data_IF_356664275325
#
_entry.id   IF_356664275325
#
_cell.length_a   1.000
_cell.length_b   1.000
_cell.length_c   1.000
_cell.angle_alpha   90.00
_cell.angle_beta   90.00
_cell.angle_gamma   90.00
#
_symmetry.space_group_name_H-M   'P 1'
#
loop_
_entity.id
_entity.type
_entity.pdbx_description
1 polymer ?
#
# COMPACT_ATOMS: atom_id res chain seq x y z
N UNK A 1 0.63 -9.85 10.89
CA UNK A 1 0.68 -8.54 12.05
C UNK A 1 0.11 -7.70 11.52
N UNK A 2 -1.09 -7.00 12.04
CA UNK A 2 -1.63 -5.91 11.39
C UNK A 2 -0.53 -4.79 11.57
N UNK A 3 -0.68 -3.55 10.81
CA UNK A 3 -0.30 -2.05 11.41
C UNK A 3 -0.05 -1.54 12.70
N UNK A 4 -1.53 -1.67 12.34
CA UNK A 4 -2.11 -1.15 13.78
C UNK A 4 -1.61 -1.52 15.43
N UNK A 5 -0.84 -2.63 15.17
CA UNK A 5 -0.08 -3.18 16.63
C UNK A 5 1.32 -3.46 16.06
N UNK A 6 1.89 -3.35 15.05
CA UNK A 6 3.07 -3.51 14.61
C UNK A 6 4.07 -2.36 15.06
N UNK A 7 3.28 -1.67 14.33
CA UNK A 7 3.73 0.03 14.21
C UNK A 7 4.18 0.54 15.85
N UNK A 8 2.80 0.50 16.99
CA UNK A 8 3.36 0.91 17.94
C UNK A 8 4.40 -0.27 18.92
N UNK A 9 4.16 -1.14 18.78
CA UNK A 9 5.29 -2.34 19.15
C UNK A 9 6.50 -1.91 18.59
N UNK A 10 6.83 -1.94 17.65
CA UNK A 10 8.36 -1.24 17.00
C UNK A 10 8.55 -0.12 17.92
N UNK A 11 7.78 0.88 17.96
CA UNK A 11 8.05 2.59 18.49
C UNK A 11 8.25 2.34 19.70
N UNK A 12 8.18 1.63 20.59
CA UNK A 12 8.49 1.04 21.88
C UNK A 12 10.09 0.14 21.98
N UNK A 13 10.39 -0.17 21.01
CA UNK A 13 12.01 -0.67 21.01
C UNK A 13 12.60 -0.34 20.13
N UNK A 14 12.30 0.95 19.34
CA UNK A 14 13.48 1.68 18.85
C UNK A 14 13.50 3.27 19.28
N UNK A 15 15.02 3.85 19.40
CA UNK A 15 15.10 4.78 19.32
C UNK A 15 15.52 5.90 18.54
N UNK A 16 15.51 5.26 17.21
CA UNK A 16 15.83 5.96 16.16
C UNK A 16 14.56 6.28 15.22
N UNK A 17 14.49 7.50 14.28
CA UNK A 17 13.22 7.57 13.34
C UNK A 17 13.00 6.39 12.54
N UNK A 18 11.72 6.38 12.76
CA UNK A 18 10.61 4.76 12.08
C UNK A 18 10.40 5.26 10.86
N UNK A 19 9.97 5.01 10.10
CA UNK A 19 9.16 4.91 8.76
C UNK A 19 8.48 3.91 8.73
N UNK A 20 7.06 4.30 8.81
CA UNK A 20 6.32 3.34 8.74
C UNK A 20 6.03 2.71 7.01
N UNK A 21 5.50 1.55 6.88
CA UNK A 21 5.63 1.08 5.41
C UNK A 21 4.27 -0.20 4.88
N UNK A 22 3.64 -0.33 4.12
CA UNK A 22 2.44 -0.95 4.21
C UNK A 22 1.22 -0.81 4.28
N UNK A 23 0.11 -0.22 3.22
CA UNK A 23 -1.08 0.27 3.38
C UNK A 23 -1.25 1.83 3.54
N UNK A 24 -0.94 2.89 3.14
CA UNK A 24 -0.75 3.70 3.38
C UNK A 24 -0.87 4.20 1.97
N UNK A 25 -1.90 5.80 1.75
CA UNK A 25 -2.43 6.07 0.68
C UNK A 25 -2.79 7.24 0.38
N UNK A 26 -3.26 7.53 1.74
CA UNK A 26 -3.62 9.26 2.02
C UNK A 26 -3.37 10.05 3.45
N UNK A 27 -3.85 11.40 3.36
CA UNK A 27 -3.22 11.93 4.68
C UNK A 27 -3.85 11.05 6.36
N UNK A 28 -5.30 10.52 5.95
CA UNK A 28 -5.39 9.89 6.77
C UNK A 28 -4.52 8.34 7.33
N UNK A 29 -4.05 7.84 6.51
CA UNK A 29 -2.80 6.82 6.92
C UNK A 29 -1.57 7.56 7.25
N UNK A 30 -1.48 8.41 6.99
CA UNK A 30 -0.01 9.21 7.34
C UNK A 30 -0.19 9.51 8.95
N UNK A 31 -1.49 10.69 9.45
CA UNK A 31 -1.57 10.89 10.48
C UNK A 31 -2.03 9.24 11.23
N UNK A 32 -2.49 8.56 11.12
CA UNK A 32 -2.46 7.69 12.08
C UNK A 32 -1.32 6.55 12.35
N UNK A 33 -0.32 6.87 11.14
CA UNK A 33 1.41 6.21 11.23
C UNK A 33 1.97 7.45 12.52
N UNK A 34 1.73 8.92 12.51
CA UNK A 34 2.43 9.34 13.50
C UNK A 34 1.76 9.25 14.65
N UNK A 35 0.72 9.34 14.91
CA UNK A 35 0.05 8.72 15.96
C UNK A 35 0.17 7.31 16.76
N UNK A 36 0.88 6.25 16.74
CA UNK A 36 0.96 5.09 16.64
C UNK A 36 2.42 4.88 16.59
N UNK A 37 3.43 6.25 16.37
CA UNK A 37 5.23 6.20 16.94
C UNK A 37 5.50 6.36 15.67
N UNK A 38 5.48 6.44 14.27
CA UNK A 38 5.84 6.24 13.28
C UNK A 38 6.32 7.87 12.67
N UNK A 39 7.62 8.16 12.50
CA UNK A 39 8.08 9.42 11.82
C UNK A 39 7.30 10.07 10.27
N UNK A 40 6.87 8.37 9.97
CA UNK A 40 6.53 8.98 8.49
C UNK A 40 6.31 8.01 8.02
N UNK A 41 5.94 8.26 6.39
CA UNK A 41 5.14 6.98 5.79
C UNK A 41 6.06 6.77 4.47
N UNK A 42 6.47 5.36 4.26
CA UNK A 42 6.56 5.03 3.05
C UNK A 42 5.89 4.45 1.82
N UNK A 43 4.96 4.81 1.00
CA UNK A 43 3.89 4.33 -0.23
C UNK A 43 4.49 4.20 -1.30
N UNK A 44 3.98 2.85 -1.60
CA UNK A 44 4.20 2.01 -3.00
C UNK A 44 3.40 2.17 -3.84
N UNK A 45 2.14 1.33 -3.86
CA UNK A 45 1.02 1.57 -4.73
C UNK A 45 0.90 3.03 -5.02
N UNK A 46 0.80 3.73 -3.88
CA UNK A 46 -0.02 5.46 -4.13
C UNK A 46 1.19 6.24 -5.37
N UNK A 47 2.30 5.93 -5.31
CA UNK A 47 3.25 6.79 -6.07
C UNK A 47 3.35 6.29 -7.68
N UNK A 48 2.68 4.77 -7.53
CA UNK A 48 2.97 3.89 -9.12
C UNK A 48 1.45 4.55 -9.41
N UNK A 49 0.88 5.30 -9.03
CA UNK A 49 -0.09 6.42 -9.65
C UNK A 49 -0.28 7.69 -9.41
N UNK A 50 0.89 8.15 -10.10
CA UNK A 50 1.74 9.27 -10.37
C UNK A 50 1.86 9.87 -11.73
N UNK A 51 1.99 10.72 -11.96
CA UNK A 51 2.43 11.61 -13.29
C UNK A 51 3.78 10.63 -14.13
N UNK A 52 4.59 11.23 -13.21
CA UNK A 52 5.99 11.16 -13.12
C UNK A 52 6.58 9.01 -13.08
N UNK A 53 5.51 8.93 -12.44
CA UNK A 53 5.98 7.02 -12.77
C UNK A 53 6.13 6.85 -13.73
N UNK A 54 6.91 6.24 -14.26
CA UNK A 54 7.39 5.74 -15.49
C UNK A 54 6.40 4.19 -16.23
N UNK A 55 5.86 3.51 -15.12
CA UNK A 55 5.05 2.48 -15.45
C UNK A 55 3.64 3.03 -16.27
N UNK A 56 3.52 1.57 -17.59
CA UNK A 56 2.77 1.67 -18.12
C UNK A 56 1.07 2.39 -17.65
N UNK A 57 0.63 2.95 -18.47
CA UNK A 57 -0.78 3.68 -18.07
C UNK A 57 -1.60 2.97 -17.68
N UNK A 58 -2.22 1.89 -18.50
CA UNK A 58 -2.89 0.70 -18.19
C UNK A 58 -2.66 0.29 -16.77
N UNK A 59 -1.42 0.08 -16.32
CA UNK A 59 -1.09 -0.55 -14.84
C UNK A 59 -1.88 0.69 -13.95
N UNK A 60 -1.53 1.71 -13.84
CA UNK A 60 -2.35 2.92 -13.79
C UNK A 60 -3.98 2.80 -12.92
N UNK A 61 -4.15 2.83 -14.51
CA UNK A 61 -5.52 2.55 -14.77
C UNK A 61 -6.18 1.21 -13.95
N UNK A 62 -5.65 0.28 -14.32
CA UNK A 62 -6.13 -1.11 -13.23
C UNK A 62 -6.06 -0.67 -12.05
N UNK A 63 -4.95 -0.11 -11.73
CA UNK A 63 -5.01 0.86 -9.62
C UNK A 63 -6.32 1.46 -9.27
N UNK A 64 -6.47 2.03 -10.03
CA UNK A 64 -7.33 3.32 -10.43
C UNK A 64 -9.12 2.68 -10.41
N UNK A 65 -8.69 1.39 -11.41
CA UNK A 65 -10.08 0.86 -11.01
C UNK A 65 -10.36 -0.75 -9.99
N UNK A 66 -9.57 -0.69 -9.37
CA UNK A 66 -9.10 -1.75 -8.63
C UNK A 66 -10.18 -1.14 -7.18
N UNK A 67 -10.05 -2.45 -6.13
CA UNK A 67 -10.41 -1.83 -4.85
C UNK A 67 -9.60 -2.99 -3.78
N UNK A 68 -10.09 -2.80 -2.35
CA UNK A 68 -9.29 -3.40 -1.61
C UNK A 68 -8.62 -4.84 -1.72
N UNK A 69 -9.73 -5.80 -2.96
CA UNK A 69 -9.81 -6.87 -2.49
C UNK A 69 -9.13 -7.43 -3.68
N UNK A 70 -8.95 -6.45 -4.64
CA UNK A 70 -7.96 -6.89 -6.07
C UNK A 70 -6.33 -6.87 -5.69
N UNK A 71 -6.10 -7.53 -5.06
CA UNK A 71 -5.00 -8.47 -4.48
C UNK A 71 -4.75 -9.40 -3.97
N UNK A 72 -3.92 -9.98 -4.36
CA UNK A 72 -3.82 -11.65 -3.78
C UNK A 72 -2.27 -11.91 -2.81
N UNK A 73 -2.54 -13.41 -2.11
CA UNK A 73 -0.95 -13.17 -0.94
C UNK A 73 -0.64 -14.73 -2.03
N UNK A 74 0.86 -14.95 -2.99
CA UNK A 74 1.37 -15.68 -3.53
C UNK A 74 2.47 -16.40 -2.25
N UNK A 75 2.69 -17.46 -2.45
CA UNK A 75 4.23 -17.69 -2.16
C UNK A 75 3.81 -17.95 -0.30
N UNK A 76 2.89 -18.65 -0.15
CA UNK A 76 2.54 -18.75 1.59
C UNK A 76 2.72 -20.28 2.04
N UNK A 77 2.77 -20.95 1.18
CA UNK A 77 3.36 -22.22 1.35
C UNK A 77 4.90 -22.29 1.12
N UNK A 78 5.42 -21.61 0.75
CA UNK A 78 6.77 -21.29 0.57
C UNK A 78 7.51 -20.41 1.61
N UNK A 79 7.11 -20.22 2.65
CA UNK A 79 7.18 -19.23 3.85
C UNK A 79 8.06 -17.39 3.06
N UNK A 80 7.55 -17.33 2.26
CA UNK A 80 7.79 -16.19 1.43
C UNK A 80 6.74 -15.61 0.67
N UNK A 81 5.80 -15.02 1.67
CA UNK A 81 4.54 -14.10 1.32
C UNK A 81 5.07 -13.21 0.43
N UNK A 82 4.12 -13.25 -0.36
CA UNK A 82 4.25 -11.83 -1.26
C UNK A 82 2.91 -11.18 -1.68
N UNK A 83 2.22 -9.75 -1.75
CA UNK A 83 1.67 -9.33 -2.20
C UNK A 83 1.37 -8.75 -3.18
N UNK A 84 0.56 -9.34 -4.64
CA UNK A 84 0.10 -8.65 -5.79
C UNK A 84 -0.77 -8.67 -6.12
N UNK A 85 -1.12 -7.43 -7.65
CA UNK A 85 -2.40 -7.70 -8.13
C UNK A 85 -3.19 -9.02 -8.65
N UNK A 86 -4.23 -9.24 -8.14
CA UNK A 86 -5.30 -10.12 -8.63
C UNK A 86 -5.40 -10.26 -10.17
N UNK A 87 -4.90 -11.27 -10.92
CA UNK A 87 -4.77 -11.43 -12.54
C UNK A 87 -4.59 -12.86 -12.94
N UNK A 88 -4.91 -13.32 -14.16
CA UNK A 88 -4.87 -14.24 -14.59
C UNK A 88 -3.70 -14.85 -13.80
N UNK A 89 -2.28 -14.70 -14.03
CA UNK A 89 -1.28 -15.42 -13.42
C UNK A 89 -0.96 -15.59 -12.17
N UNK A 90 -1.64 -14.41 -11.30
CA UNK A 90 -1.75 -14.74 -10.10
C UNK A 90 -2.29 -15.22 -9.14
N UNK A 91 -3.58 -15.84 -9.94
CA UNK A 91 -4.18 -16.82 -9.75
C UNK A 91 -3.97 -17.95 -9.89
N UNK A 92 -3.60 -18.70 -10.94
CA UNK A 92 -2.98 -19.26 -11.52
C UNK A 92 -1.95 -19.89 -10.27
N UNK A 93 -0.62 -18.79 -10.05
CA UNK A 93 0.17 -19.16 -9.33
C UNK A 93 -0.65 -20.06 -7.65
N UNK A 94 -1.67 -18.90 -7.12
CA UNK A 94 -2.31 -19.25 -6.13
C UNK A 94 -2.88 -20.69 -6.46
N UNK A 95 -3.63 -21.45 -7.06
CA UNK A 95 -3.97 -22.57 -7.49
C UNK A 95 -3.25 -23.83 -7.76
N UNK A 96 -1.97 -23.37 -7.83
CA UNK A 96 -0.59 -24.36 -8.07
C UNK A 96 -0.23 -24.76 -6.85
N UNK A 97 -0.05 -23.67 -5.94
CA UNK A 97 1.04 -23.60 -4.85
C UNK A 97 -0.47 -24.09 -3.74
N UNK A 98 -1.64 -23.74 -3.70
CA UNK A 98 -2.52 -24.73 -2.91
C UNK A 98 -2.68 -25.88 -3.33
N UNK A 99 -2.72 -26.70 -4.20
CA UNK A 99 -2.43 -28.24 -5.16
C UNK A 99 -1.42 -28.62 -4.08
N UNK A 100 -0.54 -27.88 -3.73
CA UNK A 100 0.87 -28.74 -3.12
C UNK A 100 2.30 -28.48 -4.13
N UNK A 101 2.05 -27.45 -5.30
CA UNK A 101 3.17 -27.22 -6.00
C UNK A 101 4.17 -26.48 -5.24
N UNK A 102 5.07 -26.73 -5.87
CA UNK A 102 6.53 -25.78 -5.62
C UNK A 102 7.10 -24.90 -5.98
N UNK A 103 7.89 -23.90 -5.49
CA UNK A 103 8.61 -23.08 -6.26
C UNK A 103 8.82 -23.29 -7.94
N UNK A 104 9.28 -24.33 -8.46
CA UNK A 104 9.57 -25.00 -9.81
C UNK A 104 8.58 -25.06 -10.55
N UNK A 105 7.19 -25.40 -10.44
CA UNK A 105 5.79 -25.54 -10.67
C UNK A 105 5.63 -24.01 -10.94
N UNK A 106 5.83 -22.91 -10.37
CA UNK A 106 5.67 -21.73 -11.12
C UNK A 106 6.78 -20.54 -11.11
N UNK A 107 7.68 -21.12 -11.01
CA UNK A 107 8.73 -20.02 -11.31
C UNK A 107 8.79 -19.11 -12.68
N UNK A 108 8.24 -20.06 -13.97
CA UNK A 108 7.88 -19.78 -15.21
C UNK A 108 6.81 -18.32 -15.72
N UNK A 109 6.10 -18.76 -14.72
CA UNK A 109 4.72 -17.74 -14.23
C UNK A 109 5.22 -16.41 -13.69
N UNK A 110 5.83 -16.69 -12.70
CA UNK A 110 6.65 -15.46 -11.86
C UNK A 110 7.51 -14.95 -12.22
N UNK A 111 8.44 -15.44 -13.25
CA UNK A 111 9.49 -14.53 -13.93
C UNK A 111 9.61 -13.31 -13.99
N UNK A 112 10.86 -12.48 -13.40
CA UNK A 112 11.04 -10.81 -13.85
C UNK A 112 10.90 -10.17 -14.87
N UNK A 113 10.82 -11.48 -15.71
CA UNK A 113 10.94 -10.77 -16.95
C UNK A 113 9.39 -10.75 -17.32
N UNK A 114 8.33 -11.46 -16.96
CA UNK A 114 7.31 -11.11 -17.71
C UNK A 114 6.57 -10.01 -16.75
N UNK A 115 6.60 -9.88 -15.53
CA UNK A 115 6.57 -8.54 -14.88
C UNK A 115 7.06 -7.05 -15.15
N UNK A 116 8.37 -7.51 -16.37
CA UNK A 116 9.01 -6.26 -16.39
C UNK A 116 7.57 -5.60 -17.94
N UNK A 117 7.11 -6.96 -18.65
CA UNK A 117 6.43 -6.71 -19.81
C UNK A 117 5.04 -6.15 -19.12
N UNK A 118 4.30 -6.10 -17.99
CA UNK A 118 3.48 -5.71 -17.17
C UNK A 118 3.34 -4.33 -17.26
N UNK A 119 4.79 -3.25 -16.69
CA UNK A 119 5.24 -2.38 -16.67
C UNK A 119 5.38 -1.33 -18.01
N UNK A 120 6.27 -2.11 -19.15
CA UNK A 120 6.67 -1.50 -19.96
C UNK A 120 5.66 -1.69 -20.99
N UNK A 121 4.65 -2.65 -21.02
CA UNK A 121 3.57 -3.20 -22.47
C UNK A 121 2.39 -2.60 -22.05
N UNK A 122 2.35 -2.49 -20.93
CA UNK A 122 0.81 -2.38 -20.01
C UNK A 122 -0.29 -3.47 -20.29
N UNK A 123 0.51 -4.61 -20.59
CA UNK A 123 -0.49 -6.15 -20.72
C UNK A 123 -0.28 -6.42 -18.67
N UNK A 124 -1.31 -6.26 -18.70
CA UNK A 124 -1.52 -6.58 -16.73
C UNK A 124 -1.50 -7.64 -16.49
N UNK A 125 -2.07 -8.86 -17.67
CA UNK A 125 -2.25 -10.53 -17.18
C UNK A 125 -0.37 -10.95 -17.94
N UNK A 126 0.67 -10.22 -18.75
CA UNK A 126 1.25 -10.88 -18.89
C UNK A 126 2.14 -11.28 -17.50
N UNK A 127 2.34 -11.21 -16.04
CA UNK A 127 2.86 -11.21 -15.33
C UNK A 127 2.59 -10.80 -13.63
N UNK A 128 2.74 -11.57 -12.26
CA UNK A 128 2.57 -10.88 -11.16
C UNK A 128 3.88 -9.29 -11.49
N UNK A 129 2.70 -8.61 -10.77
CA UNK A 129 3.24 -7.19 -10.52
C UNK A 129 2.43 -6.58 -8.95
N UNK A 130 3.47 -6.02 -8.33
CA UNK A 130 2.98 -5.98 -6.34
C UNK A 130 2.05 -4.61 -6.78
N UNK A 131 0.92 -5.13 -5.65
CA UNK A 131 -0.18 -3.69 -5.55
C UNK A 131 -0.54 -3.92 -3.82
N UNK A 132 -0.49 -3.05 -3.48
CA UNK A 132 -1.40 -3.28 -2.63
C UNK A 132 -2.60 -3.14 -1.88
N UNK A 133 -3.21 -3.41 -0.89
CA UNK A 133 -4.93 -3.21 -0.43
C UNK A 133 -5.40 -2.08 -0.70
N UNK A 134 -4.01 -0.70 -0.17
CA UNK A 134 -4.10 0.24 -0.82
C UNK A 134 -4.87 0.88 -2.26
N UNK A 135 -4.97 -0.09 -2.98
CA UNK A 135 -5.63 0.17 -4.39
C UNK A 135 -6.88 0.70 -4.36
N UNK A 136 -7.83 0.32 -3.05
CA UNK A 136 -8.85 1.06 -2.96
C UNK A 136 -9.22 2.34 -2.00
N UNK A 137 -8.44 2.81 -2.30
CA UNK A 137 -7.86 4.42 -1.55
C UNK A 137 -7.86 5.42 -2.44
N UNK A 138 -6.96 4.50 -3.44
CA UNK A 138 -7.02 5.24 -4.99
C UNK A 138 -7.53 5.57 -6.24
N UNK A 139 -8.32 7.10 -6.66
CA UNK A 139 -8.77 7.57 -7.73
C UNK A 139 -8.26 7.76 -8.42
N UNK A 140 -7.69 8.64 -8.25
CA UNK A 140 -6.70 9.52 -9.50
C UNK A 140 -5.19 9.45 -9.69
N UNK A 141 -4.68 9.73 -10.48
CA UNK A 141 -3.57 9.96 -11.02
C UNK A 141 -2.83 11.66 -11.30
N UNK A 142 -2.32 11.59 -10.49
CA UNK A 142 -1.93 13.30 -9.89
C UNK A 142 -0.53 13.46 -9.89
N UNK A 143 0.16 14.72 -10.11
CA UNK A 143 1.44 14.93 -10.41
C UNK A 143 1.91 14.29 -8.85
N UNK A 144 3.08 14.19 -8.68
CA UNK A 144 4.11 14.06 -7.26
C UNK A 144 4.18 15.18 -6.21
N UNK A 145 3.82 16.09 -6.97
CA UNK A 145 3.55 18.22 -5.75
C UNK A 145 2.49 17.82 -5.70
N UNK A 146 1.16 17.57 -6.62
CA UNK A 146 -0.15 17.36 -6.08
C UNK A 146 -0.31 16.35 -5.19
N UNK A 147 0.26 15.45 -5.38
CA UNK A 147 -0.22 14.28 -4.05
C UNK A 147 0.59 14.66 -2.77
N UNK A 148 1.46 14.93 -2.89
CA UNK A 148 2.51 15.64 -2.10
C UNK A 148 1.91 16.68 -0.83
N UNK A 149 1.11 17.49 -2.11
CA UNK A 149 0.80 19.14 -0.96
C UNK A 149 -0.45 18.39 -0.42
N UNK A 150 -1.34 17.83 -1.54
CA UNK A 150 -2.65 17.28 -0.71
C UNK A 150 -2.67 16.71 0.49
N UNK A 151 -1.93 15.78 0.69
CA UNK A 151 -1.21 14.71 1.69
C UNK A 151 -1.15 14.99 2.82
N UNK A 152 0.08 16.59 2.86
CA UNK A 152 -0.19 17.26 4.05
C UNK A 152 -0.97 18.52 4.60
N UNK A 153 -1.64 18.50 3.64
CA UNK A 153 -2.82 19.73 4.05
C UNK A 153 -3.64 19.25 4.41
N UNK A 154 -4.21 18.14 4.09
CA UNK A 154 -5.14 17.33 4.28
C UNK A 154 -5.33 16.34 5.69
N UNK A 155 -3.94 16.13 6.11
CA UNK A 155 -3.16 15.55 6.90
C UNK A 155 -3.40 16.88 8.54
N UNK A 156 -2.80 18.10 8.47
CA UNK A 156 -2.92 19.37 8.63
C UNK A 156 -4.61 18.97 9.22
N UNK A 157 -5.75 19.17 8.41
CA UNK A 157 -6.92 19.14 8.35
C UNK A 157 -7.49 18.31 9.41
N UNK A 158 -6.30 16.88 9.35
CA UNK A 158 -7.26 15.51 10.04
C UNK A 158 -6.83 16.26 11.58
N UNK A 159 -5.85 16.60 11.91
CA UNK A 159 -5.16 16.82 13.11
C UNK A 159 -6.12 17.99 13.92
N UNK A 160 -5.95 19.24 13.11
CA UNK A 160 -6.60 20.93 13.63
C UNK A 160 -7.90 20.30 13.88
N UNK A 161 -8.54 20.36 12.84
CA UNK A 161 -10.15 20.29 12.56
C UNK A 161 -10.90 19.10 13.45
N UNK A 162 -10.75 17.86 12.76
CA UNK A 162 -10.99 16.85 12.82
C UNK A 162 -10.80 15.80 14.51
N UNK A 163 -9.53 15.86 15.09
CA UNK A 163 -8.85 15.45 15.75
C UNK A 163 -8.84 16.61 16.82
N UNK A 164 -8.92 17.65 16.64
CA UNK A 164 -8.75 18.94 17.50
C UNK A 164 -10.10 18.84 18.29
N UNK A 165 -11.24 18.89 17.18
CA UNK A 165 -12.61 18.95 17.83
C UNK A 165 -12.85 17.89 18.55
N UNK A 166 -12.40 16.72 18.59
CA UNK A 166 -12.96 15.61 19.67
C UNK A 166 -11.95 15.83 21.08
N UNK A 167 -11.10 16.78 21.16
CA UNK A 167 -10.51 17.02 22.90
C UNK A 167 -11.81 18.37 23.36
N UNK A 168 -12.06 17.85 24.18
CA UNK A 168 -12.86 19.06 24.94
C UNK A 168 -12.48 19.76 25.85
N UNK A 169 -12.31 21.06 26.11
CA UNK A 169 -12.04 21.68 26.72
C UNK A 169 -11.76 21.49 28.00
N UNK A 170 -11.20 21.89 28.81
CA UNK A 170 -10.32 21.64 30.02
C UNK A 170 -11.89 21.61 31.20
N UNK A 171 -12.55 20.86 31.31
CA UNK A 171 -13.49 21.52 32.45
C UNK A 171 -12.76 22.26 33.80
N UNK A 172 -13.40 23.63 33.76
CA UNK A 172 -12.84 24.43 35.18
C UNK A 172 -13.33 23.94 36.11
N UNK A 173 -12.35 23.25 36.53
CA UNK A 173 -12.50 22.77 38.25
C UNK A 173 -12.94 24.28 38.63
N UNK A 174 -14.29 24.52 39.24
CA UNK A 174 -14.49 25.80 40.16
C UNK A 174 -14.21 25.04 42.02
N UNK A 175 -13.08 25.78 42.51
CA UNK A 175 -12.66 25.22 43.67
C UNK A 175 -14.12 25.64 44.29
#
# INVERSE_FOLDING_TARGET
MPGLVLIPAAAKQIEIPMIASGGFGDARGLVAALALGADGVNMGTRFMCTVESCIHQNVKDAIVAGDERGTELIFRSLHNTARVASNVVSREVVEILKGGGQFEDVKDLVAGVRGRKVFEDGDIDAGIWTAGTVMGLIDDIPTCAELISRIVSEAEDVITARLGGMVSAPVAVTA
#
